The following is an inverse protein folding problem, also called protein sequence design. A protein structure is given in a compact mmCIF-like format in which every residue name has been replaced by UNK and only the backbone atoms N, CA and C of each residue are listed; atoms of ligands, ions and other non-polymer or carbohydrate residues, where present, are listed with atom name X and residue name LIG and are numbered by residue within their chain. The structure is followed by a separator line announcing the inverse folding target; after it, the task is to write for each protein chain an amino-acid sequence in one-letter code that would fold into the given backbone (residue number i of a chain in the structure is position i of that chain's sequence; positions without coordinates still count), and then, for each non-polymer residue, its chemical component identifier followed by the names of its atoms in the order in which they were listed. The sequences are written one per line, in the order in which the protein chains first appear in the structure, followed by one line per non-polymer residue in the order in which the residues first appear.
data_IF_525450761494
#
_entry.id   IF_525450761494
#
_cell.length_a   1.000
_cell.length_b   1.000
_cell.length_c   1.000
_cell.angle_alpha   90.00
_cell.angle_beta   90.00
_cell.angle_gamma   90.00
#
_symmetry.space_group_name_H-M   'P 1'
#
loop_
_entity.id
_entity.type
_entity.pdbx_description
1 polymer ?
#
# COMPACT_ATOMS: atom_id res chain seq x y z
N UNK A 1 66.46 -28.96 31.50
CA UNK A 1 66.48 -27.51 31.08
C UNK A 1 65.84 -27.24 29.79
N UNK A 2 66.59 -28.00 28.77
CA UNK A 2 66.34 -27.84 27.10
C UNK A 2 64.93 -28.02 27.27
N UNK A 3 64.23 -29.56 27.44
CA UNK A 3 62.87 -29.74 27.39
C UNK A 3 61.79 -29.08 27.92
N UNK A 4 62.00 -28.51 28.96
CA UNK A 4 61.26 -27.26 29.80
C UNK A 4 60.91 -25.87 29.04
N UNK A 5 62.07 -25.28 28.37
CA UNK A 5 61.76 -24.44 27.68
C UNK A 5 61.68 -24.73 26.45
N UNK A 6 61.26 -25.58 25.51
CA UNK A 6 60.49 -25.89 24.59
C UNK A 6 59.23 -26.36 25.04
N UNK A 7 58.87 -26.65 26.15
CA UNK A 7 57.26 -26.74 26.58
C UNK A 7 56.72 -25.45 26.78
N UNK A 8 57.79 -24.43 27.19
CA UNK A 8 57.28 -23.01 27.61
C UNK A 8 56.98 -22.47 26.44
N UNK A 9 57.91 -22.39 25.84
CA UNK A 9 58.27 -21.47 24.38
C UNK A 9 57.22 -22.20 23.56
N UNK A 10 56.47 -23.04 23.26
CA UNK A 10 55.25 -23.77 22.59
C UNK A 10 54.17 -23.63 23.28
N UNK A 11 54.01 -23.38 24.68
CA UNK A 11 52.71 -22.83 25.21
C UNK A 11 52.67 -21.64 25.10
N UNK A 12 53.65 -20.97 25.07
CA UNK A 12 53.89 -19.52 25.03
C UNK A 12 53.64 -19.14 23.47
N UNK A 13 53.74 -19.93 22.87
CA UNK A 13 53.07 -19.53 20.82
C UNK A 13 51.70 -19.93 21.19
N UNK A 14 51.29 -20.71 21.97
CA UNK A 14 49.50 -21.55 21.41
C UNK A 14 48.53 -20.74 22.34
N UNK A 15 49.14 -19.67 23.21
CA UNK A 15 48.69 -19.08 24.05
C UNK A 15 48.19 -17.41 23.32
N UNK A 16 49.12 -17.23 22.22
CA UNK A 16 49.59 -16.11 21.41
C UNK A 16 48.57 -16.29 20.34
N UNK A 17 48.34 -17.34 19.39
CA UNK A 17 47.33 -17.71 18.57
C UNK A 17 46.23 -17.94 19.41
N UNK A 18 45.81 -18.34 20.37
CA UNK A 18 44.18 -18.44 21.28
C UNK A 18 44.15 -17.00 21.44
N UNK A 19 44.83 -16.20 21.71
CA UNK A 19 44.17 -14.91 21.79
C UNK A 19 43.78 -14.07 20.92
N UNK A 20 44.28 -14.51 19.71
CA UNK A 20 44.41 -13.46 18.52
C UNK A 20 42.91 -14.12 17.89
N UNK A 21 42.84 -15.29 18.13
CA UNK A 21 41.87 -15.89 17.58
C UNK A 21 40.53 -15.15 17.97
N UNK A 22 40.58 -15.58 19.38
CA UNK A 22 39.53 -14.80 20.22
C UNK A 22 39.25 -13.51 20.12
N UNK A 23 39.93 -12.35 19.59
CA UNK A 23 39.90 -10.95 19.17
C UNK A 23 39.14 -11.17 18.04
N UNK A 24 39.60 -11.68 16.84
CA UNK A 24 38.84 -11.88 15.57
C UNK A 24 37.47 -12.27 15.77
N UNK A 25 37.24 -13.16 17.16
CA UNK A 25 35.91 -14.01 17.14
C UNK A 25 34.87 -12.97 17.61
N UNK A 26 35.75 -11.86 18.34
CA UNK A 26 34.66 -10.64 19.22
C UNK A 26 34.56 -9.47 18.27
N UNK A 27 35.56 -9.57 17.08
CA UNK A 27 35.22 -8.67 16.18
C UNK A 27 34.24 -9.33 15.30
N UNK A 28 34.21 -10.29 14.52
CA UNK A 28 33.33 -10.80 13.90
C UNK A 28 31.43 -10.38 14.61
N UNK A 29 31.74 -11.20 15.72
CA UNK A 29 30.68 -10.95 16.89
C UNK A 29 30.14 -9.84 16.46
N UNK A 30 30.21 -8.60 16.87
CA UNK A 30 30.06 -7.36 17.14
C UNK A 30 29.35 -7.00 15.82
N UNK A 31 30.45 -7.41 14.60
CA UNK A 31 29.98 -7.09 13.18
C UNK A 31 28.35 -8.02 12.80
N UNK A 32 28.54 -9.61 13.09
CA UNK A 32 27.26 -9.90 13.15
C UNK A 32 26.15 -9.52 13.79
N UNK A 33 26.11 -9.30 14.96
CA UNK A 33 25.12 -9.11 15.67
C UNK A 33 24.45 -7.68 15.09
N UNK A 34 25.06 -7.08 14.56
CA UNK A 34 24.65 -5.52 14.05
C UNK A 34 23.95 -5.72 12.95
N UNK A 35 24.23 -6.57 11.99
CA UNK A 35 23.66 -6.84 10.53
C UNK A 35 22.84 -7.73 11.30
N UNK A 36 22.17 -8.88 12.11
CA UNK A 36 21.54 -9.85 12.54
C UNK A 36 20.48 -8.68 13.71
N UNK A 37 20.55 -7.64 14.05
CA UNK A 37 19.74 -6.70 14.50
C UNK A 37 19.21 -5.55 13.42
N UNK A 38 19.59 -5.72 12.12
CA UNK A 38 19.15 -5.06 11.17
C UNK A 38 18.12 -5.92 10.73
N UNK A 39 18.06 -7.19 10.49
CA UNK A 39 17.65 -8.15 9.45
C UNK A 39 17.91 -8.20 8.68
N UNK A 40 19.34 -8.22 8.36
CA UNK A 40 20.30 -8.13 7.14
C UNK A 40 20.63 -9.46 7.43
N UNK A 41 19.81 -10.43 7.05
CA UNK A 41 20.35 -12.18 7.91
C UNK A 41 21.43 -12.70 6.83
N UNK A 42 21.66 -12.43 5.62
CA UNK A 42 22.54 -13.12 4.36
C UNK A 42 24.28 -12.40 5.19
N UNK A 43 23.90 -10.96 5.09
CA UNK A 43 24.48 -10.55 5.93
C UNK A 43 25.51 -10.93 7.53
N UNK A 44 24.46 -11.02 8.39
CA UNK A 44 24.56 -11.83 9.50
C UNK A 44 25.24 -13.08 9.25
N UNK A 45 24.50 -14.10 8.75
CA UNK A 45 25.34 -15.54 8.16
C UNK A 45 26.53 -15.59 7.73
N UNK A 46 26.90 -14.76 6.63
CA UNK A 46 28.04 -14.79 6.26
C UNK A 46 29.34 -14.38 7.22
N UNK A 47 29.31 -13.62 8.18
CA UNK A 47 29.91 -13.13 8.90
C UNK A 47 30.55 -14.56 10.24
N UNK A 48 29.53 -14.37 10.73
CA UNK A 48 28.98 -15.43 11.29
C UNK A 48 29.69 -17.41 10.91
N UNK A 49 29.35 -17.33 9.68
CA UNK A 49 30.25 -18.21 8.93
C UNK A 49 31.92 -17.82 8.69
N UNK A 50 32.55 -16.77 9.29
CA UNK A 50 33.38 -16.46 9.63
C UNK A 50 34.19 -17.42 10.78
N UNK A 51 33.49 -17.17 12.17
CA UNK A 51 33.47 -17.33 13.22
C UNK A 51 33.67 -19.09 13.40
N UNK A 52 32.58 -19.69 12.97
CA UNK A 52 32.62 -21.09 12.77
C UNK A 52 33.73 -21.37 11.76
N UNK A 53 34.31 -21.30 10.87
CA UNK A 53 35.76 -21.45 10.14
C UNK A 53 36.91 -21.45 11.47
N UNK A 54 36.55 -20.37 12.34
CA UNK A 54 38.06 -20.09 13.80
C UNK A 54 37.51 -21.17 14.47
N UNK A 55 36.20 -21.10 14.94
CA UNK A 55 36.08 -21.79 15.94
C UNK A 55 34.56 -22.79 15.82
N UNK A 56 34.91 -24.05 15.22
CA UNK A 56 33.49 -24.71 14.49
C UNK A 56 32.34 -25.25 15.83
N UNK A 57 32.89 -25.09 17.33
CA UNK A 57 32.33 -25.82 18.27
C UNK A 57 31.98 -23.95 19.37
N UNK A 58 31.66 -22.82 18.38
CA UNK A 58 31.59 -21.41 19.12
C UNK A 58 29.82 -21.38 19.50
N UNK A 59 29.31 -22.30 20.60
CA UNK A 59 28.22 -22.70 20.86
C UNK A 59 27.20 -21.27 20.39
N UNK A 60 27.34 -20.44 20.62
CA UNK A 60 26.57 -18.97 20.34
C UNK A 60 26.20 -18.47 19.26
N UNK A 61 27.71 -18.88 18.41
CA UNK A 61 27.54 -18.49 16.94
C UNK A 61 26.18 -19.50 16.38
N UNK A 62 26.65 -20.91 17.02
CA UNK A 62 25.75 -22.24 15.68
C UNK A 62 24.16 -22.10 16.63
N UNK A 63 23.76 -21.06 17.32
CA UNK A 63 22.34 -21.09 17.95
C UNK A 63 21.83 -19.88 16.75
N UNK A 64 22.74 -18.80 16.92
CA UNK A 64 22.28 -17.41 16.33
C UNK A 64 22.51 -17.85 14.47
N UNK A 65 22.85 -18.69 13.62
CA UNK A 65 22.86 -19.51 12.56
C UNK A 65 21.39 -20.13 12.61
N UNK A 66 21.51 -21.03 13.23
CA UNK A 66 20.51 -22.02 13.59
C UNK A 66 18.96 -20.79 13.35
N UNK A 67 19.05 -20.23 14.17
CA UNK A 67 17.43 -18.96 14.40
C UNK A 67 17.54 -18.29 13.36
N UNK A 68 18.47 -17.56 12.64
CA UNK A 68 18.42 -17.10 11.15
C UNK A 68 17.98 -18.07 10.35
N UNK A 69 18.52 -19.69 10.04
CA UNK A 69 18.09 -20.43 9.14
C UNK A 69 16.50 -20.50 9.66
N UNK A 70 15.74 -20.44 10.44
CA UNK A 70 14.40 -20.84 11.08
C UNK A 70 13.85 -19.53 10.65
N UNK A 71 14.33 -18.45 11.03
CA UNK A 71 13.84 -17.15 10.39
C UNK A 71 13.63 -16.97 8.59
N UNK A 72 14.57 -17.52 8.33
CA UNK A 72 14.33 -17.09 6.19
C UNK A 72 13.47 -18.32 6.07
N UNK A 73 13.74 -19.89 7.00
CA UNK A 73 12.67 -20.36 6.40
C UNK A 73 10.84 -20.30 6.53
N UNK A 74 10.66 -19.70 7.62
CA UNK A 74 9.41 -19.03 7.98
C UNK A 74 9.38 -18.24 6.79
N UNK A 75 10.02 -17.04 6.73
CA UNK A 75 9.71 -16.01 5.54
C UNK A 75 9.34 -16.35 4.20
N UNK A 76 10.23 -17.41 3.68
CA UNK A 76 9.78 -18.33 2.31
C UNK A 76 8.79 -19.33 2.62
N UNK A 77 8.37 -19.58 3.59
CA UNK A 77 6.82 -20.04 3.97
C UNK A 77 5.87 -19.55 3.40
N UNK A 78 5.70 -18.26 4.19
CA UNK A 78 4.71 -16.93 3.82
C UNK A 78 4.76 -16.68 2.54
N UNK A 79 5.79 -16.53 1.84
CA UNK A 79 5.73 -16.23 0.34
C UNK A 79 5.33 -17.68 -0.51
N UNK A 80 5.49 -18.71 -0.18
CA UNK A 80 4.81 -19.89 -0.72
C UNK A 80 4.07 -20.22 -0.63
N UNK A 81 2.85 -19.71 0.32
CA UNK A 81 1.85 -19.03 1.33
C UNK A 81 1.01 -18.29 0.24
N UNK A 82 1.71 -16.98 0.09
CA UNK A 82 1.47 -15.84 -0.79
C UNK A 82 0.72 -16.12 -2.12
N UNK A 83 2.03 -16.60 -2.83
CA UNK A 83 1.85 -17.28 -4.44
C UNK A 83 0.77 -18.26 -4.35
N UNK A 84 0.39 -19.03 -3.22
CA UNK A 84 -1.09 -19.60 -3.64
C UNK A 84 -2.28 -19.41 -3.94
N UNK A 85 -2.20 -18.42 -2.37
CA UNK A 85 -3.53 -17.72 -2.32
C UNK A 85 -3.91 -16.37 -3.49
N UNK A 86 -2.50 -15.66 -3.75
CA UNK A 86 -2.48 -15.05 -5.16
C UNK A 86 -3.22 -15.64 -6.50
N UNK A 87 -2.48 -17.02 -6.65
CA UNK A 87 -2.96 -18.01 -7.76
C UNK A 87 -4.63 -18.39 -7.81
N UNK A 88 -5.10 -18.60 -6.33
CA UNK A 88 -6.52 -18.85 -6.22
C UNK A 88 -7.26 -17.41 -5.98
N UNK A 89 -6.39 -15.68 -6.52
CA UNK A 89 -6.88 -14.50 -6.81
C UNK A 89 -7.62 -13.98 -5.12
N UNK A 90 -7.04 -14.63 -4.07
CA UNK A 90 -7.28 -13.97 -2.86
C UNK A 90 -6.27 -12.81 -2.65
N UNK A 91 -6.00 -11.62 -3.39
CA UNK A 91 -5.11 -10.39 -3.38
C UNK A 91 -4.84 -10.21 -2.01
N UNK A 92 -6.25 -9.79 -1.26
CA UNK A 92 -5.52 -9.08 0.13
C UNK A 92 -4.93 -10.13 1.24
N UNK A 93 -5.45 -11.47 1.31
CA UNK A 93 -4.71 -12.23 2.15
C UNK A 93 -3.06 -12.43 1.15
N UNK A 94 -3.10 -12.25 -0.02
CA UNK A 94 -1.88 -12.79 -0.71
C UNK A 94 -0.78 -11.47 -0.28
N UNK A 95 -1.29 -10.11 -0.38
CA UNK A 95 -0.71 -8.78 0.10
C UNK A 95 -0.53 -9.35 2.03
N UNK A 96 -0.91 -9.35 2.46
CA UNK A 96 -1.03 -10.06 4.06
C UNK A 96 0.40 -10.94 4.26
N UNK A 97 -0.02 -11.71 3.70
CA UNK A 97 1.72 -12.78 3.96
C UNK A 97 2.64 -12.49 3.11
N UNK A 98 2.78 -11.65 2.11
CA UNK A 98 3.67 -11.18 1.48
C UNK A 98 4.42 -10.04 2.44
N UNK A 99 3.65 -9.25 2.88
CA UNK A 99 3.95 -8.34 4.01
C UNK A 99 4.58 -8.42 5.12
N UNK A 100 4.12 -9.67 5.50
CA UNK A 100 4.43 -10.65 7.07
C UNK A 100 5.91 -10.99 6.80
N UNK A 101 6.21 -11.67 5.30
CA UNK A 101 7.15 -11.81 5.08
C UNK A 101 8.45 -11.04 4.83
N UNK A 102 8.35 -10.19 4.25
CA UNK A 102 8.98 -8.75 3.94
C UNK A 102 9.90 -8.30 5.97
N UNK A 103 8.28 -8.14 6.29
CA UNK A 103 8.87 -7.50 8.07
C UNK A 103 9.41 -8.63 8.70
N UNK A 104 9.48 -9.94 8.41
CA UNK A 104 10.39 -10.91 8.78
C UNK A 104 11.65 -11.20 8.22
N UNK A 105 11.99 -10.62 6.87
CA UNK A 105 13.34 -10.53 6.29
C UNK A 105 13.03 -9.57 5.62
N UNK A 106 13.21 -8.72 5.48
CA UNK A 106 13.38 -7.33 4.73
C UNK A 106 14.36 -7.11 3.32
N UNK A 107 15.16 -7.79 3.65
CA UNK A 107 16.31 -8.04 2.56
C UNK A 107 16.22 -9.41 1.43
N UNK A 108 15.20 -10.43 1.67
CA UNK A 108 15.13 -11.21 0.73
C UNK A 108 15.28 -11.23 -0.50
N UNK A 109 16.28 -11.74 -1.01
CA UNK A 109 16.54 -11.56 -2.43
C UNK A 109 14.99 -11.84 -3.50
N UNK A 110 14.48 -12.84 -2.51
CA UNK A 110 12.86 -12.32 -3.36
C UNK A 110 11.53 -12.05 -2.81
N UNK A 111 12.03 -10.95 -2.97
CA UNK A 111 11.26 -9.77 -2.99
C UNK A 111 9.45 -10.27 -3.37
N UNK A 112 8.82 -11.00 -3.23
CA UNK A 112 8.00 -11.01 -3.12
C UNK A 112 6.03 -9.95 -3.40
N UNK A 113 6.59 -8.91 -2.32
CA UNK A 113 6.09 -7.64 -3.01
C UNK A 113 6.52 -6.53 -4.46
N UNK A 114 7.26 -6.76 -4.26
CA UNK A 114 7.90 -5.67 -5.30
C UNK A 114 7.75 -6.76 -6.81
N UNK A 115 7.63 -8.14 -7.10
CA UNK A 115 7.45 -8.93 -7.50
C UNK A 115 6.06 -9.04 -7.98
N UNK A 116 4.99 -9.05 -7.13
CA UNK A 116 3.50 -8.95 -7.70
C UNK A 116 3.34 -7.44 -7.40
N UNK A 117 3.92 -6.40 -7.08
CA UNK A 117 3.30 -4.96 -7.17
C UNK A 117 2.07 -4.56 -8.62
N UNK A 118 2.61 -5.11 -9.63
CA UNK A 118 1.70 -4.66 -10.79
C UNK A 118 0.07 -5.10 -10.18
N UNK A 119 -0.28 -6.32 -9.93
CA UNK A 119 -1.13 -6.81 -9.30
C UNK A 119 -2.01 -6.18 -8.50
N UNK A 120 -1.03 -6.26 -7.25
CA UNK A 120 -2.03 -5.44 -5.82
C UNK A 120 -2.50 -3.81 -6.65
N UNK A 121 -1.73 -3.43 -7.17
CA UNK A 121 -1.57 -1.41 -7.96
C UNK A 121 -2.63 -1.76 -8.37
N UNK A 122 -3.39 -2.96 -9.56
CA UNK A 122 -4.06 -3.18 -10.65
C UNK A 122 -6.09 -3.61 -9.61
N UNK A 123 -5.86 -4.18 -8.76
CA UNK A 123 -6.09 -4.51 -7.54
C UNK A 123 -7.21 -3.15 -6.59
N UNK A 124 -6.05 -2.77 -6.48
CA UNK A 124 -6.21 -1.08 -5.48
C UNK A 124 -7.03 -0.35 -6.76
N UNK A 125 -6.93 -0.31 -7.81
CA UNK A 125 -7.37 0.75 -8.75
C UNK A 125 -9.04 0.42 -8.86
N UNK A 126 -9.30 -1.38 -9.55
CA UNK A 126 -9.67 -1.80 -10.19
C UNK A 126 -11.35 -1.79 -8.67
N UNK A 127 -10.56 -1.83 -7.65
CA UNK A 127 -11.55 -1.60 -6.29
C UNK A 127 -12.22 -0.10 -5.73
N UNK A 128 -11.48 0.45 -6.58
CA UNK A 128 -11.37 2.18 -6.38
C UNK A 128 -12.25 2.80 -7.60
N UNK A 129 -12.34 1.96 -8.82
CA UNK A 129 -13.03 2.37 -9.72
C UNK A 129 -14.80 1.85 -9.61
N UNK A 130 -14.31 0.66 -8.98
CA UNK A 130 -16.02 -0.12 -8.71
C UNK A 130 -17.04 0.84 -7.52
N UNK A 131 -15.88 1.21 -6.35
CA UNK A 131 -16.52 2.02 -5.54
C UNK A 131 -17.12 3.40 -6.03
N UNK A 132 -15.94 4.45 -7.37
CA UNK A 132 -16.58 5.01 -7.81
C UNK A 132 -18.23 4.80 -8.31
N UNK A 133 -18.08 4.01 -9.43
CA UNK A 133 -19.55 3.50 -10.23
C UNK A 133 -20.61 3.23 -8.86
N UNK A 134 -20.20 2.10 -8.10
CA UNK A 134 -21.63 2.06 -6.81
C UNK A 134 -22.03 3.34 -6.76
N UNK A 135 -21.17 4.73 -5.93
CA UNK A 135 -21.42 5.90 -5.55
C UNK A 135 -22.13 6.42 -6.45
N UNK A 136 -21.94 6.07 -7.76
CA UNK A 136 -23.02 6.76 -8.66
C UNK A 136 -24.04 6.45 -9.26
N UNK A 137 -24.38 5.29 -8.65
CA UNK A 137 -25.52 4.44 -8.68
C UNK A 137 -26.45 4.67 -7.89
N UNK A 138 -26.00 5.27 -6.43
CA UNK A 138 -26.79 5.18 -4.98
C UNK A 138 -27.21 7.01 -5.29
N UNK A 139 -26.11 7.72 -5.53
CA UNK A 139 -26.35 9.05 -6.24
C UNK A 139 -27.53 9.22 -7.19
N UNK A 140 -27.31 8.75 -8.68
CA UNK A 140 -28.23 8.10 -9.75
C UNK A 140 -29.62 8.16 -9.08
N UNK A 141 -29.89 7.36 -8.25
CA UNK A 141 -31.05 6.50 -7.42
C UNK A 141 -31.96 7.59 -6.58
N UNK A 142 -30.88 8.53 -5.89
CA UNK A 142 -31.48 9.76 -5.03
C UNK A 142 -31.57 10.22 -6.17
N UNK A 143 -31.22 10.96 -6.89
CA UNK A 143 -31.26 11.76 -8.10
C UNK A 143 -32.64 11.78 -9.19
N UNK A 144 -33.18 10.44 -8.83
CA UNK A 144 -34.16 10.25 -9.47
C UNK A 144 -35.46 10.28 -9.13
N UNK A 145 -35.23 9.67 -7.44
CA UNK A 145 -36.41 10.28 -6.31
C UNK A 145 -36.89 11.19 -6.78
N UNK A 146 -35.65 12.13 -6.65
CA UNK A 146 -36.20 13.76 -6.08
C UNK A 146 -36.95 14.43 -7.42
N UNK A 147 -36.49 14.24 -8.54
CA UNK A 147 -37.15 14.30 -10.03
C UNK A 147 -38.49 13.81 -10.12
N UNK A 148 -39.05 12.65 -9.34
CA UNK A 148 -40.27 12.25 -9.13
C UNK A 148 -41.53 12.81 -8.36
N UNK A 149 -40.53 13.38 -7.20
CA UNK A 149 -41.27 13.69 -6.16
C UNK A 149 -41.42 15.08 -5.96
N UNK A 150 -40.42 16.35 -6.39
CA UNK A 150 -40.05 17.28 -6.93
C UNK A 150 -39.57 18.18 -5.23
N UNK A 151 -39.37 17.24 -4.32
CA UNK A 151 -39.20 17.79 -2.86
C UNK A 151 -37.50 17.67 -2.69
N UNK A 152 -37.26 18.39 -2.65
CA UNK A 152 -35.44 19.05 -2.38
C UNK A 152 -35.76 19.25 -0.69
N UNK A 153 -36.88 19.70 -0.06
CA UNK A 153 -36.64 19.82 1.71
C UNK A 153 -36.56 18.70 2.28
N UNK A 154 -37.42 17.37 1.96
CA UNK A 154 -37.40 16.08 2.87
C UNK A 154 -36.63 16.36 3.81
N UNK A 155 -36.54 15.79 5.37
CA UNK A 155 -35.52 15.50 5.95
C UNK A 155 -34.85 13.88 5.41
N UNK A 156 -35.95 13.18 4.66
CA UNK A 156 -35.14 12.08 4.21
C UNK A 156 -34.17 11.99 3.41
N UNK A 157 -34.11 13.06 2.20
CA UNK A 157 -33.21 13.43 1.31
C UNK A 157 -32.16 13.69 2.18
N UNK A 158 -31.92 15.04 3.28
CA UNK A 158 -30.75 15.12 3.75
C UNK A 158 -29.91 13.88 4.22
N UNK A 159 -31.28 12.63 4.79
CA UNK A 159 -30.17 12.31 5.18
C UNK A 159 -29.67 11.14 3.91
N UNK A 160 -30.26 10.89 2.85
CA UNK A 160 -29.75 9.24 1.78
C UNK A 160 -28.37 10.75 1.26
N UNK A 161 -28.60 12.11 1.23
CA UNK A 161 -27.62 12.55 0.65
C UNK A 161 -26.48 12.21 1.70
N UNK A 162 -26.51 12.53 3.09
CA UNK A 162 -25.15 12.25 4.01
C UNK A 162 -24.75 10.93 3.98
N UNK A 163 -25.62 9.80 3.87
CA UNK A 163 -24.89 8.22 3.62
C UNK A 163 -24.20 8.32 2.73
N UNK A 164 -23.82 9.36 1.37
CA UNK A 164 -23.02 9.02 0.56
C UNK A 164 -21.56 9.58 1.14
N UNK A 165 -21.54 10.74 1.91
CA UNK A 165 -20.35 11.03 2.42
C UNK A 165 -19.21 10.15 2.84
N UNK A 166 -19.55 9.04 3.76
CA UNK A 166 -18.17 8.09 3.95
C UNK A 166 -17.20 7.70 2.90
N UNK A 167 -18.36 7.52 1.88
CA UNK A 167 -17.74 6.70 0.51
C UNK A 167 -17.07 7.99 -0.37
N UNK A 168 -17.86 9.13 -0.50
CA UNK A 168 -16.86 9.77 -1.22
C UNK A 168 -15.39 10.73 -0.33
N UNK A 169 -15.63 10.36 0.64
CA UNK A 169 -14.42 10.77 1.80
C UNK A 169 -13.32 9.49 1.91
N UNK A 170 -13.51 8.83 1.46
CA UNK A 170 -12.80 6.79 1.07
C UNK A 170 -12.24 7.23 -0.17
N UNK A 171 -12.88 7.69 -1.32
CA UNK A 171 -12.53 7.78 -2.39
C UNK A 171 -11.36 8.71 -2.64
N UNK A 172 -11.72 10.22 -1.74
CA UNK A 172 -10.08 10.65 -1.76
C UNK A 172 -9.43 10.71 -1.46
N UNK A 173 -8.83 9.67 -0.39
CA UNK A 173 -8.44 9.03 0.36
C UNK A 173 -7.82 7.81 -0.28
N UNK A 174 -7.67 7.02 -1.57
CA UNK A 174 -8.03 6.18 -1.79
C UNK A 174 -7.10 6.17 -3.66
N UNK A 175 -7.61 7.52 -4.20
CA UNK A 175 -6.70 7.35 -5.44
C UNK A 175 -5.85 7.54 -5.32
N UNK A 176 -5.23 6.56 -5.89
CA UNK A 176 -3.67 6.91 -6.55
C UNK A 176 -3.20 6.51 -7.83
N UNK A 177 -2.54 7.13 -8.47
CA UNK A 177 -1.82 7.14 -9.88
C UNK A 177 -0.87 5.27 -10.06
N UNK A 178 -1.98 4.98 -11.24
CA UNK A 178 -0.15 3.90 -11.40
C UNK A 178 0.84 3.60 -11.41
N UNK A 179 1.85 3.47 -10.67
CA UNK A 179 3.25 3.67 -10.84
C UNK A 179 3.67 2.34 -11.84
N UNK A 180 3.49 0.89 -11.74
CA UNK A 180 3.90 0.12 -12.45
C UNK A 180 3.31 0.51 -13.62
N UNK A 181 4.10 -0.08 -14.99
CA UNK A 181 3.79 0.09 -16.46
C UNK A 181 2.58 -1.15 -16.85
N UNK A 182 2.62 -2.08 -16.02
CA UNK A 182 0.93 -3.05 -16.20
C UNK A 182 -0.34 -2.42 -15.75
N UNK A 183 0.49 -1.63 -14.36
CA UNK A 183 -1.23 -1.13 -13.84
C UNK A 183 -1.60 -0.07 -15.36
N UNK A 184 -0.38 0.53 -15.74
CA UNK A 184 -0.94 1.76 -16.43
C UNK A 184 -1.66 1.38 -17.32
N UNK A 185 -1.29 0.72 -18.39
CA UNK A 185 -1.92 -0.04 -19.22
C UNK A 185 -3.59 -0.87 -19.16
N UNK A 186 -3.68 -1.38 -17.73
CA UNK A 186 -4.48 -2.02 -17.17
C UNK A 186 -5.70 -0.60 -17.24
N UNK A 187 -5.02 0.37 -16.39
CA UNK A 187 -6.02 1.93 -16.30
C UNK A 187 -6.47 2.42 -17.59
N UNK A 188 -5.69 3.05 -18.38
CA UNK A 188 -5.45 3.32 -19.93
C UNK A 188 -6.78 3.37 -20.55
N UNK A 189 -7.53 2.14 -20.52
CA UNK A 189 -8.72 1.92 -21.43
C UNK A 189 -10.00 2.24 -20.28
N UNK A 190 -9.69 2.12 -19.13
CA UNK A 190 -10.60 2.61 -18.21
C UNK A 190 -10.96 4.10 -17.62
N UNK A 191 -10.18 5.03 -18.35
CA UNK A 191 -10.12 6.38 -18.13
C UNK A 191 -10.81 7.37 -17.76
N UNK A 192 -11.53 6.79 -19.55
CA UNK A 192 -12.32 7.80 -19.92
C UNK A 192 -13.68 7.54 -19.11
N UNK A 193 -14.36 5.82 -18.94
CA UNK A 193 -15.42 6.32 -17.58
C UNK A 193 -15.44 6.41 -16.72
N UNK A 194 -14.16 6.41 -15.91
CA UNK A 194 -13.42 6.69 -14.51
C UNK A 194 -13.81 7.97 -14.25
N UNK A 195 -13.04 8.90 -15.79
CA UNK A 195 -13.46 10.69 -15.58
C UNK A 195 -14.69 11.18 -15.65
N UNK A 196 -15.70 10.11 -16.35
CA UNK A 196 -17.16 10.89 -16.48
C UNK A 196 -17.69 11.00 -15.53
N UNK A 197 -17.49 9.57 -14.60
CA UNK A 197 -17.90 9.14 -13.37
C UNK A 197 -17.65 10.32 -12.20
N UNK A 198 -15.83 10.42 -12.23
CA UNK A 198 -15.72 11.82 -11.51
C UNK A 198 -16.18 13.31 -11.66
N UNK A 199 -16.57 13.40 -13.00
CA UNK A 199 -17.06 14.32 -13.71
C UNK A 199 -18.44 14.68 -13.05
N UNK A 200 -19.01 13.29 -12.98
CA UNK A 200 -20.82 13.77 -12.97
C UNK A 200 -20.82 13.80 -11.47
N UNK A 201 -20.25 12.96 -10.89
CA UNK A 201 -20.10 13.29 -8.99
C UNK A 201 -19.44 14.73 -8.72
N UNK A 202 -19.07 15.29 -9.58
CA UNK A 202 -18.18 16.51 -9.14
C UNK A 202 -18.98 17.76 -9.32
N UNK A 203 -19.94 17.87 -10.42
CA UNK A 203 -20.85 18.35 -10.74
C UNK A 203 -21.36 18.77 -9.45
N UNK A 204 -21.91 17.44 -9.35
CA UNK A 204 -23.73 17.93 -8.51
C UNK A 204 -22.46 18.04 -7.18
N UNK A 205 -21.26 17.96 -6.73
CA UNK A 205 -20.73 18.43 -5.38
C UNK A 205 -20.95 17.64 -4.33
N UNK A 206 -20.96 15.54 -5.02
CA UNK A 206 -20.80 14.80 -4.57
C UNK A 206 -18.71 14.48 -3.99
N UNK A 207 -18.50 15.01 -5.51
CA UNK A 207 -16.78 14.86 -5.16
C UNK A 207 -16.02 16.13 -5.96
N UNK A 208 -14.63 16.26 -5.62
CA UNK A 208 -15.04 16.42 -4.02
C UNK A 208 -15.28 16.62 -3.23
N UNK A 209 -15.46 16.64 -1.88
CA UNK A 209 -16.14 17.10 -0.72
C UNK A 209 -15.26 18.66 -0.53
N UNK A 210 -15.77 19.49 -0.86
CA UNK A 210 -15.49 20.83 -0.50
C UNK A 210 -15.94 21.49 0.44
N UNK A 211 -17.20 20.38 1.38
CA UNK A 211 -17.86 20.82 2.89
C UNK A 211 -16.81 20.86 3.78
N UNK A 212 -17.00 21.60 4.64
CA UNK A 212 -16.35 22.09 5.79
C UNK A 212 -17.25 21.29 6.96
N UNK A 213 -18.36 21.01 6.26
CA UNK A 213 -19.18 19.66 7.31
C UNK A 213 -20.41 19.59 6.76
N UNK A 214 -20.97 18.22 7.51
CA UNK A 214 -21.98 17.49 6.97
C UNK A 214 -23.32 18.46 6.34
N UNK A 215 -23.99 19.28 7.13
CA UNK A 215 -24.75 20.61 6.49
C UNK A 215 -24.86 21.04 5.31
N UNK A 216 -23.40 21.24 4.80
CA UNK A 216 -23.11 22.26 3.63
C UNK A 216 -22.77 21.22 2.64
N UNK A 217 -22.79 19.72 3.16
CA UNK A 217 -22.71 19.00 1.94
C UNK A 217 -23.98 18.74 1.54
N UNK A 218 -25.09 18.16 2.23
CA UNK A 218 -26.00 17.94 1.69
C UNK A 218 -26.56 19.54 0.82
N UNK A 219 -26.47 20.79 1.42
CA UNK A 219 -27.03 21.52 0.54
C UNK A 219 -26.74 22.24 -0.42
N UNK A 220 -25.12 21.82 -0.97
CA UNK A 220 -24.30 22.06 -1.85
C UNK A 220 -25.04 20.88 -2.91
N UNK A 221 -25.19 19.95 -2.85
CA UNK A 221 -25.91 18.45 -3.15
C UNK A 221 -27.10 18.85 -3.80
N UNK A 222 -28.20 19.57 -2.95
CA UNK A 222 -29.58 19.61 -2.85
C UNK A 222 -29.40 21.28 -4.23
N UNK A 223 -28.63 22.34 -3.89
CA UNK A 223 -28.30 23.25 -4.78
C UNK A 223 -28.23 22.55 -6.45
N UNK A 224 -27.31 21.75 -6.40
CA UNK A 224 -26.93 21.45 -7.99
C UNK A 224 -27.91 20.29 -8.46
N UNK A 225 -28.49 19.34 -7.49
CA UNK A 225 -29.75 19.19 -8.32
C UNK A 225 -31.00 20.00 -8.68
N UNK A 226 -31.56 21.00 -7.54
CA UNK A 226 -32.36 21.55 -8.49
C UNK A 226 -31.92 22.65 -9.30
N UNK A 227 -30.50 22.70 -9.70
CA UNK A 227 -30.29 24.00 -10.40
C UNK A 227 -30.24 22.76 -12.10
N UNK A 228 -29.98 21.62 -11.69
CA UNK A 228 -29.88 20.37 -12.96
C UNK A 228 -31.40 20.29 -13.38
N UNK A 229 -32.60 20.22 -12.24
CA UNK A 229 -33.84 20.07 -12.84
C UNK A 229 -33.95 20.98 -13.68
N UNK A 230 -33.85 22.68 -12.86
CA UNK A 230 -34.66 23.41 -13.32
C UNK A 230 -34.11 23.84 -15.15
N UNK A 231 -33.13 23.62 -15.00
CA UNK A 231 -32.08 23.96 -16.56
C UNK A 231 -32.03 22.90 -17.71
N UNK A 232 -32.88 21.56 -17.13
CA UNK A 232 -32.93 20.26 -18.27
C UNK A 232 -31.60 19.69 -18.11
N UNK A 233 -30.44 19.92 -17.85
CA UNK A 233 -29.30 19.03 -17.80
C UNK A 233 -29.10 18.18 -16.97
N UNK A 234 -30.10 17.60 -16.26
CA UNK A 234 -30.56 16.61 -15.71
C UNK A 234 -30.22 15.06 -16.56
N UNK A 235 -29.23 14.27 -15.75
CA UNK A 235 -29.36 12.90 -16.31
C UNK A 235 -29.40 12.81 -17.61
N UNK A 236 -28.92 13.31 -18.87
CA UNK A 236 -29.32 12.48 -19.93
C UNK A 236 -27.97 11.60 -19.78
N UNK A 237 -28.56 10.35 -19.86
CA UNK A 237 -27.59 8.64 -19.99
C UNK A 237 -26.30 8.68 -21.13
N UNK A 238 -26.34 9.86 -22.08
CA UNK A 238 -25.78 9.85 -23.00
C UNK A 238 -24.88 11.02 -23.46
N UNK A 239 -25.12 12.33 -22.87
CA UNK A 239 -24.48 13.75 -23.37
C UNK A 239 -24.39 13.96 -22.01
N UNK A 240 -23.23 13.75 -21.56
CA UNK A 240 -22.16 14.85 -21.06
C UNK A 240 -21.04 15.34 -21.73
N UNK A 241 -21.52 16.42 -22.41
CA UNK A 241 -20.40 17.10 -23.55
C UNK A 241 -19.97 18.64 -22.80
N UNK A 242 -19.36 18.45 -21.69
CA UNK A 242 -18.33 19.67 -21.26
C UNK A 242 -17.25 19.39 -20.68
N UNK A 243 -16.00 19.95 -21.11
CA UNK A 243 -14.85 19.63 -20.42
C UNK A 243 -15.26 19.96 -18.71
N UNK A 244 -14.71 19.38 -17.93
CA UNK A 244 -15.11 19.48 -16.62
C UNK A 244 -14.94 20.78 -16.21
N UNK A 245 -13.76 21.45 -16.76
CA UNK A 245 -12.89 22.61 -16.75
C UNK A 245 -14.25 23.83 -17.43
N UNK A 246 -14.62 23.76 -17.90
CA UNK A 246 -15.99 24.96 -18.54
C UNK A 246 -17.09 25.22 -17.38
N UNK A 247 -17.04 23.53 -17.21
CA UNK A 247 -18.28 23.88 -15.88
C UNK A 247 -18.22 24.34 -14.42
N UNK A 248 -16.87 23.85 -14.19
CA UNK A 248 -15.98 24.48 -12.90
C UNK A 248 -15.86 26.26 -13.13
N UNK A 249 -15.32 26.29 -14.41
CA UNK A 249 -14.63 27.89 -14.38
C UNK A 249 -16.09 28.73 -14.58
N UNK A 250 -17.70 28.11 -14.80
CA UNK A 250 -18.58 29.05 -14.85
C UNK A 250 -19.87 28.45 -13.84
N UNK A 251 -19.22 27.75 -12.57
CA UNK A 251 -19.49 27.48 -11.23
C UNK A 251 -18.73 28.66 -10.14
N UNK A 252 -17.58 28.48 -10.33
CA UNK A 252 -16.21 28.94 -9.28
C UNK A 252 -16.17 30.22 -10.49
N UNK A 253 -16.35 31.54 -10.54
CA UNK A 253 -16.16 32.60 -11.43
C UNK A 253 -14.37 33.13 -10.92
N UNK A 254 -14.20 32.95 -9.43
CA UNK A 254 -12.96 33.07 -8.90
C UNK A 254 -11.80 32.44 -9.66
N UNK A 255 -11.74 30.93 -9.79
CA UNK A 255 -10.81 30.53 -9.95
C UNK A 255 -10.17 30.68 -11.48
N UNK A 256 -10.88 31.25 -12.59
CA UNK A 256 -10.83 31.80 -13.95
C UNK A 256 -9.50 32.88 -13.56
N UNK A 257 -9.69 33.46 -12.34
CA UNK A 257 -8.85 35.02 -12.35
C UNK A 257 -7.68 34.80 -11.78
N UNK A 258 -7.00 33.11 -11.59
CA UNK A 258 -5.65 32.97 -11.41
C UNK A 258 -5.10 31.86 -12.20
N UNK A 259 -5.73 31.94 -13.69
CA UNK A 259 -4.86 31.35 -15.11
C UNK A 259 -4.59 32.56 -15.68
#
# INVERSE_FOLDING_TARGET
MAVLVAVLSLLMLTACEDRYKQQQIGEFMLTADAAYERKDFESAELVYGRILKLDPEHEETKRKVKEIASIIDQANDLIRQGDKVLKEGDLSEAQRLFSEAEDMHPYNEDDAMERNKAQFEIAAIRAHIERLAALRVQFRQIAAEVKRKEDLSSKKLSAELLALLPEAQLLLATGSAPKTTEARQYVEPLAEERDAIIAELSFYGVLPVLATNEEEYVENIKEMLAYSIKNGVYLKGEDLPLSVDAILDGIFPERAKEK
#
